data_IF_022040490327
#
_entry.id   IF_022040490327
#
_cell.length_a   1.000
_cell.length_b   1.000
_cell.length_c   1.000
_cell.angle_alpha   90.00
_cell.angle_beta   90.00
_cell.angle_gamma   90.00
#
_symmetry.space_group_name_H-M   'P 1'
#
loop_
_entity.id
_entity.type
_entity.pdbx_description
1 polymer ?
#
# COMPACT_ATOMS: atom_id res chain seq x y z
N UNK A 1 12.65 3.29 25.24
CA UNK A 1 12.34 3.05 23.37
C UNK A 1 13.92 3.08 23.12
N UNK A 2 14.21 1.90 22.10
CA UNK A 2 15.36 1.75 21.37
C UNK A 2 14.93 2.71 20.23
N UNK A 3 15.95 3.89 20.10
CA UNK A 3 15.67 4.52 18.27
C UNK A 3 16.10 3.88 17.85
N UNK A 4 14.72 3.62 16.76
CA UNK A 4 15.33 3.05 15.34
C UNK A 4 15.68 4.09 14.57
N UNK A 5 17.37 3.81 13.96
CA UNK A 5 18.14 4.52 12.60
C UNK A 5 17.98 3.29 11.70
N UNK A 6 17.07 4.65 10.06
CA UNK A 6 16.57 3.98 9.25
C UNK A 6 17.52 4.96 8.10
N UNK A 7 18.66 4.14 7.58
CA UNK A 7 20.01 4.87 6.93
C UNK A 7 19.29 4.52 5.23
N UNK A 8 19.73 6.01 4.66
CA UNK A 8 18.93 6.34 3.29
C UNK A 8 19.86 5.26 1.92
N UNK A 9 21.07 5.47 2.45
CA UNK A 9 21.91 4.23 1.84
C UNK A 9 21.60 3.10 1.77
N UNK A 10 21.51 2.68 2.58
CA UNK A 10 21.45 1.31 3.27
C UNK A 10 20.20 0.87 2.67
N UNK A 11 19.17 1.32 2.40
CA UNK A 11 18.09 1.03 2.34
C UNK A 11 17.72 1.52 0.92
N UNK A 12 18.25 1.90 0.17
CA UNK A 12 18.23 2.00 -1.35
C UNK A 12 19.07 0.82 -1.93
N UNK A 13 20.27 1.00 -1.28
CA UNK A 13 21.10 -0.34 -1.53
C UNK A 13 21.08 -1.78 -1.72
N UNK A 14 20.16 -1.81 -0.49
CA UNK A 14 19.45 -3.37 0.20
C UNK A 14 18.54 -3.79 -0.83
N UNK A 15 18.00 -2.79 -1.50
CA UNK A 15 16.19 -3.12 -2.52
C UNK A 15 17.52 -3.39 -4.08
N UNK A 16 17.95 -2.46 -4.12
CA UNK A 16 18.58 -2.62 -5.72
C UNK A 16 19.84 -4.01 -5.64
N UNK A 17 20.30 -4.01 -4.51
CA UNK A 17 21.07 -5.22 -4.57
C UNK A 17 20.06 -6.80 -4.35
N UNK A 18 18.81 -6.35 -3.89
CA UNK A 18 17.96 -7.57 -3.63
C UNK A 18 18.22 -8.79 -2.20
N UNK A 19 18.79 -7.61 -1.38
CA UNK A 19 19.38 -8.69 0.10
C UNK A 19 18.32 -8.88 0.95
N UNK A 20 17.47 -7.95 0.55
CA UNK A 20 16.00 -8.17 2.22
C UNK A 20 15.24 -9.39 1.11
N UNK A 21 15.19 -10.29 1.96
CA UNK A 21 13.60 -11.19 1.56
C UNK A 21 12.18 -10.27 1.12
N UNK A 22 11.83 -8.91 2.00
CA UNK A 22 10.99 -8.44 1.62
C UNK A 22 10.98 -7.41 0.78
N UNK A 23 11.70 -7.34 -0.22
CA UNK A 23 11.67 -7.19 -1.76
C UNK A 23 10.53 -8.27 -2.89
N UNK A 24 10.78 -9.02 -2.18
CA UNK A 24 9.64 -10.10 -2.28
C UNK A 24 8.40 -10.78 -1.75
N UNK A 25 8.18 -9.85 -0.78
CA UNK A 25 6.66 -9.67 0.57
C UNK A 25 5.53 -9.63 -0.76
N UNK A 26 5.75 -8.43 -1.38
CA UNK A 26 3.93 -8.75 -1.97
C UNK A 26 4.61 -8.87 -3.33
N UNK A 27 3.22 -10.37 -3.43
CA UNK A 27 3.26 -10.71 -5.06
C UNK A 27 2.95 -10.13 -6.50
N UNK A 28 2.37 -8.97 -5.61
CA UNK A 28 1.75 -8.23 -6.49
C UNK A 28 2.69 -6.92 -6.97
N UNK A 29 3.89 -6.88 -6.43
CA UNK A 29 4.97 -6.30 -6.84
C UNK A 29 6.08 -6.75 -7.14
N UNK A 30 6.86 -6.46 -8.24
CA UNK A 30 7.99 -6.51 -9.15
C UNK A 30 9.13 -5.39 -8.67
N UNK A 31 10.05 -5.93 -9.07
CA UNK A 31 11.33 -5.07 -9.17
C UNK A 31 11.31 -4.25 -9.53
N UNK A 32 11.14 -2.51 -9.15
CA UNK A 32 10.94 -1.96 -9.94
C UNK A 32 11.17 -0.45 -9.34
N UNK A 33 11.03 0.63 -9.90
CA UNK A 33 10.99 1.87 -9.10
C UNK A 33 9.62 2.38 -8.45
N UNK A 34 8.57 1.42 -8.81
CA UNK A 34 7.40 1.97 -7.84
C UNK A 34 7.73 0.67 -6.83
N UNK A 35 8.14 -0.24 -6.87
CA UNK A 35 8.59 -1.36 -5.16
C UNK A 35 9.63 -0.39 -4.94
N UNK A 36 10.69 0.57 -5.49
CA UNK A 36 11.92 0.51 -4.84
C UNK A 36 10.45 1.98 -3.58
N UNK A 37 9.83 2.37 -4.27
CA UNK A 37 9.64 3.94 -3.44
C UNK A 37 8.90 3.53 -2.49
N UNK A 38 7.67 2.47 -2.84
CA UNK A 38 7.01 1.62 -1.91
C UNK A 38 8.08 1.16 -0.71
N UNK A 39 9.41 0.03 -0.81
CA UNK A 39 9.63 -0.62 -0.31
C UNK A 39 10.70 0.24 1.12
N UNK A 40 11.20 1.98 0.36
CA UNK A 40 11.76 2.54 1.48
C UNK A 40 11.23 3.52 2.17
N UNK A 41 9.33 4.06 1.49
CA UNK A 41 8.09 4.05 2.54
C UNK A 41 8.43 3.35 3.59
N UNK A 42 7.97 2.30 3.12
CA UNK A 42 7.16 0.90 4.08
C UNK A 42 8.37 0.82 5.16
N UNK A 43 9.85 0.65 5.12
CA UNK A 43 10.30 0.22 6.40
C UNK A 43 10.34 1.72 7.44
N UNK A 44 10.06 3.01 7.02
CA UNK A 44 9.60 3.55 8.03
C UNK A 44 8.14 3.61 8.39
N UNK A 45 7.79 3.06 7.79
CA UNK A 45 6.17 2.98 8.13
C UNK A 45 5.96 1.83 9.23
N UNK A 46 6.70 1.09 9.00
CA UNK A 46 6.14 -0.49 9.52
C UNK A 46 6.93 -0.09 11.15
N UNK A 47 8.13 0.75 11.41
CA UNK A 47 8.50 0.84 12.35
C UNK A 47 7.36 1.71 13.19
N UNK A 48 6.68 2.85 12.76
CA UNK A 48 6.50 3.74 13.14
C UNK A 48 4.90 2.99 13.60
N UNK A 49 4.38 2.13 13.00
CA UNK A 49 3.29 0.46 13.68
C UNK A 49 3.73 0.34 14.57
N UNK A 50 5.09 -0.13 14.68
CA UNK A 50 5.76 -0.88 15.68
C UNK A 50 5.97 -0.31 16.97
N UNK A 51 6.15 0.56 16.99
CA UNK A 51 6.85 1.63 18.00
C UNK A 51 5.90 2.44 18.73
N UNK A 52 4.93 3.11 17.75
CA UNK A 52 4.13 3.64 18.34
C UNK A 52 2.31 3.35 18.60
N UNK A 53 1.79 3.22 17.68
CA UNK A 53 0.42 2.08 17.19
C UNK A 53 0.45 0.90 17.81
N UNK A 54 0.68 -0.33 17.71
CA UNK A 54 1.19 -1.53 18.55
C UNK A 54 1.45 -1.27 19.97
N UNK A 55 1.30 -2.56 20.33
CA UNK A 55 1.88 -2.54 21.86
C UNK A 55 2.96 -2.71 21.91
N UNK A 56 3.78 -2.37 23.23
CA UNK A 56 5.36 -2.70 23.22
C UNK A 56 5.39 -4.38 22.92
N UNK A 57 4.82 -5.38 23.34
CA UNK A 57 4.86 -6.87 23.32
C UNK A 57 4.23 -6.99 21.94
N UNK A 58 3.21 -6.57 21.69
CA UNK A 58 3.14 -6.90 19.67
C UNK A 58 4.17 -6.75 19.32
N UNK A 59 5.09 -5.66 19.39
CA UNK A 59 5.75 -4.94 18.77
C UNK A 59 7.32 -5.90 18.68
N UNK A 60 7.51 -6.14 20.11
CA UNK A 60 8.38 -7.32 19.98
C UNK A 60 8.25 -8.75 19.71
N UNK A 61 7.52 -8.66 19.91
CA UNK A 61 7.34 -10.55 19.17
C UNK A 61 6.97 -10.69 17.61
N UNK A 62 7.02 -9.34 16.85
CA UNK A 62 7.25 -9.53 15.33
C UNK A 62 8.73 -9.13 15.30
N UNK A 63 9.41 -8.54 16.64
CA UNK A 63 10.58 -8.02 15.91
C UNK A 63 11.26 -9.75 16.22
N UNK A 64 11.16 -10.56 17.05
CA UNK A 64 11.97 -11.84 17.47
C UNK A 64 10.91 -12.89 16.90
N UNK A 65 10.29 -12.33 16.21
CA UNK A 65 9.89 -13.74 14.97
C UNK A 65 8.59 -14.67 15.95
N UNK A 66 8.42 -14.51 16.81
CA UNK A 66 7.36 -15.09 17.37
C UNK A 66 5.79 -14.90 16.42
N UNK A 67 5.68 -13.82 16.20
CA UNK A 67 4.34 -13.39 15.66
C UNK A 67 4.71 -13.41 14.47
N UNK A 68 4.17 -12.88 12.81
CA UNK A 68 4.05 -12.24 11.67
C UNK A 68 2.66 -11.16 11.86
N UNK A 69 3.33 -10.20 11.39
CA UNK A 69 2.07 -8.92 11.62
C UNK A 69 2.15 -8.54 10.11
N UNK A 70 1.19 -8.50 9.31
CA UNK A 70 1.43 -8.40 7.56
C UNK A 70 1.29 -6.85 7.87
N UNK A 71 1.42 -6.88 6.41
CA UNK A 71 1.28 -5.51 5.88
C UNK A 71 1.31 -3.93 6.49
N UNK A 72 2.61 -4.35 7.08
CA UNK A 72 3.06 -3.33 7.91
C UNK A 72 3.73 -1.94 7.34
N UNK A 73 3.91 -2.29 5.62
CA UNK A 73 4.50 -1.00 4.91
C UNK A 73 3.45 0.05 4.07
N UNK A 74 2.13 -0.17 4.27
CA UNK A 74 1.47 0.67 4.41
C UNK A 74 0.62 1.18 5.76
N UNK A 75 0.33 2.12 5.94
CA UNK A 75 -0.37 2.98 6.75
C UNK A 75 -1.96 3.20 6.79
N UNK A 76 -2.62 1.78 6.50
CA UNK A 76 -3.91 1.70 5.27
C UNK A 76 -4.35 0.59 6.05
N UNK A 77 -5.78 0.15 5.30
CA UNK A 77 -6.50 -1.11 5.45
C UNK A 77 -6.17 -1.76 4.82
N UNK A 78 -6.01 -3.39 5.34
CA UNK A 78 -5.82 -4.10 4.22
C UNK A 78 -6.01 -4.34 2.81
N UNK A 79 -7.16 -5.03 2.27
CA UNK A 79 -7.73 -5.05 1.31
C UNK A 79 -9.51 -4.29 1.32
N UNK A 80 -9.86 -4.22 0.43
CA UNK A 80 -11.10 -3.52 0.00
C UNK A 80 -11.96 -4.17 -1.04
N UNK A 81 -13.46 -4.44 -0.87
CA UNK A 81 -14.36 -5.11 -1.91
C UNK A 81 -15.01 -3.56 -2.24
N UNK A 82 -15.71 -3.11 -3.62
CA UNK A 82 -15.68 -1.80 -3.87
C UNK A 82 -17.18 -2.18 -5.17
N UNK A 83 -18.30 -1.40 -4.56
CA UNK A 83 -19.27 -1.42 -5.39
C UNK A 83 -19.33 -1.12 -6.75
N UNK A 84 -19.06 -2.27 -7.87
CA UNK A 84 -19.28 -1.76 -9.10
C UNK A 84 -20.87 -1.22 -9.44
N UNK A 85 -21.35 -1.39 -8.60
CA UNK A 85 -23.12 -0.67 -9.21
C UNK A 85 -23.01 0.75 -8.48
N UNK A 86 -22.29 1.16 -7.60
CA UNK A 86 -22.37 1.96 -6.93
C UNK A 86 -20.98 3.03 -8.32
N UNK A 87 -19.90 2.67 -8.65
CA UNK A 87 -18.92 3.23 -9.68
C UNK A 87 -19.90 3.61 -10.95
N UNK A 88 -20.85 2.15 -11.28
CA UNK A 88 -21.46 2.51 -12.65
C UNK A 88 -22.78 3.26 -12.31
N UNK A 89 -23.65 3.75 -11.30
CA UNK A 89 -24.65 4.58 -10.99
C UNK A 89 -24.25 6.17 -10.37
N UNK A 90 -22.92 6.08 -10.00
CA UNK A 90 -22.79 7.72 -9.05
C UNK A 90 -21.51 8.23 -9.95
N UNK A 91 -21.22 7.29 -10.94
CA UNK A 91 -19.62 7.56 -11.70
C UNK A 91 -18.47 7.99 -10.56
N UNK A 92 -17.12 8.29 -10.86
CA UNK A 92 -16.09 8.28 -9.91
C UNK A 92 -16.10 9.89 -9.66
N UNK A 93 -15.56 10.34 -8.59
CA UNK A 93 -14.98 11.55 -8.09
C UNK A 93 -15.76 11.84 -6.52
N UNK A 94 -15.87 12.81 -6.73
CA UNK A 94 -16.41 13.60 -4.88
C UNK A 94 -15.18 14.21 -4.15
N UNK A 95 -13.98 14.44 -4.79
CA UNK A 95 -13.21 14.68 -3.92
C UNK A 95 -12.71 16.49 -4.54
N UNK A 96 -12.71 17.37 -3.66
CA UNK A 96 -12.54 18.55 -3.75
C UNK A 96 -11.12 18.83 -4.35
N UNK A 97 -11.43 19.88 -6.21
CA UNK A 97 -10.02 19.69 -6.47
C UNK A 97 -9.90 18.70 -7.30
N UNK A 98 -10.33 18.02 -7.94
CA UNK A 98 -10.30 16.54 -8.73
C UNK A 98 -11.18 16.61 -9.82
N UNK A 99 -10.50 15.87 -10.66
CA UNK A 99 -11.41 15.72 -11.71
C UNK A 99 -12.12 14.75 -11.59
N UNK A 100 -13.53 14.50 -11.97
CA UNK A 100 -14.67 13.98 -11.46
C UNK A 100 -15.32 13.28 -13.16
N UNK A 101 -15.68 12.29 -12.72
CA UNK A 101 -16.43 11.57 -14.25
C UNK A 101 -17.98 11.20 -13.72
N UNK A 102 -18.53 11.87 -14.56
CA UNK A 102 -20.33 11.22 -14.54
C UNK A 102 -20.50 9.93 -14.79
N UNK A 103 -21.69 9.14 -14.49
CA UNK A 103 -21.79 7.82 -14.97
C UNK A 103 -21.71 7.30 -16.01
N UNK A 104 -20.96 6.49 -16.33
CA UNK A 104 -20.57 5.75 -18.01
C UNK A 104 -22.15 5.50 -18.75
N UNK A 105 -22.17 6.33 -19.94
CA UNK A 105 -22.78 5.69 -21.17
C UNK A 105 -22.86 4.89 -21.80
N UNK A 106 -21.75 4.00 -21.80
CA UNK A 106 -21.00 3.09 -23.05
C UNK A 106 -20.17 2.10 -22.08
N UNK A 107 -19.95 1.26 -22.59
CA UNK A 107 -19.20 0.48 -21.75
C UNK A 107 -17.74 0.54 -21.46
N UNK A 108 -17.13 1.13 -22.72
CA UNK A 108 -15.76 1.50 -23.19
C UNK A 108 -15.68 2.65 -22.18
N UNK A 109 -16.84 3.63 -21.74
CA UNK A 109 -16.83 4.30 -20.37
C UNK A 109 -16.72 3.91 -19.39
N UNK A 110 -17.70 3.15 -19.09
CA UNK A 110 -17.33 2.07 -17.81
C UNK A 110 -16.14 1.70 -17.41
N UNK A 111 -15.40 0.76 -18.71
CA UNK A 111 -14.17 0.01 -18.33
C UNK A 111 -13.09 1.41 -17.91
N UNK A 112 -12.83 2.54 -18.47
CA UNK A 112 -11.74 3.40 -18.36
C UNK A 112 -12.26 3.85 -16.90
N UNK A 113 -13.37 4.67 -16.55
CA UNK A 113 -13.82 4.60 -15.16
C UNK A 113 -13.27 3.24 -14.17
N UNK A 114 -13.57 2.37 -14.29
CA UNK A 114 -12.94 0.92 -13.57
C UNK A 114 -11.39 1.29 -13.43
N UNK A 115 -10.69 1.13 -14.61
CA UNK A 115 -9.20 1.16 -14.72
C UNK A 115 -8.92 2.68 -13.98
N UNK A 116 -9.43 3.62 -14.14
CA UNK A 116 -8.92 4.91 -13.53
C UNK A 116 -9.08 5.01 -11.84
N UNK A 117 -10.44 4.54 -11.75
CA UNK A 117 -10.67 3.71 -9.92
C UNK A 117 -9.30 3.03 -9.67
N UNK A 118 -9.16 1.79 -9.89
CA UNK A 118 -8.68 0.58 -9.11
C UNK A 118 -6.74 1.49 -9.20
N UNK A 119 -6.48 1.98 -10.39
CA UNK A 119 -5.02 2.82 -10.24
C UNK A 119 -5.39 3.81 -9.21
N UNK A 120 -6.12 4.95 -9.15
CA UNK A 120 -5.84 6.06 -8.27
C UNK A 120 -6.17 5.67 -6.47
N UNK A 121 -7.08 4.69 -6.67
CA UNK A 121 -6.79 3.66 -5.22
C UNK A 121 -5.50 2.47 -4.68
N UNK A 122 -5.11 2.14 -6.01
CA UNK A 122 -4.23 1.51 -5.77
C UNK A 122 -2.69 1.42 -4.76
N UNK A 123 -2.48 2.71 -4.29
CA UNK A 123 -1.77 2.95 -3.31
C UNK A 123 -2.52 3.94 -2.09
N UNK A 124 -3.81 3.50 -1.75
CA UNK A 124 -4.71 3.54 -0.70
C UNK A 124 -4.68 2.50 0.14
N UNK A 125 -4.55 1.22 -0.32
CA UNK A 125 -5.19 0.23 0.38
C UNK A 125 -3.79 -0.85 0.32
N UNK A 126 -3.33 -1.15 1.07
CA UNK A 126 -1.83 -2.57 1.28
C UNK A 126 -2.13 -3.66 0.33
N UNK A 127 -2.93 -4.24 0.37
CA UNK A 127 -3.87 -5.53 0.02
C UNK A 127 -4.61 -5.69 -1.28
N UNK A 128 -5.31 -6.62 -1.46
CA UNK A 128 -6.41 -6.52 -2.65
C UNK A 128 -7.41 -5.35 -2.93
N UNK A 129 -7.36 -5.70 -3.78
CA UNK A 129 -9.11 -4.32 -4.31
C UNK A 129 -10.03 -5.09 -5.30
N UNK A 130 -11.28 -5.78 -4.81
CA UNK A 130 -11.93 -6.24 -5.56
C UNK A 130 -13.28 -5.65 -6.02
#
# INVERSE_FOLDING_TARGET
MVDVVISPTDTINSYLDRHDWRVNANANQDYSLGGLILNTAGKVVANYWLDEVFSPTAGRAHREGDIHIHDLDMLAGYCAGWSLRQLLAEGFGGVPGTVSSAPPRHLSSACGQIVNFLGTLQNEWAGAQA
#
